data_IF_771855991789
#
_entry.id   IF_771855991789
#
_cell.length_a   1.000
_cell.length_b   1.000
_cell.length_c   1.000
_cell.angle_alpha   90.00
_cell.angle_beta   90.00
_cell.angle_gamma   90.00
#
_symmetry.space_group_name_H-M   'P 1'
#
loop_
_entity.id
_entity.type
_entity.pdbx_description
1 polymer ?
#
# COMPACT_ATOMS: atom_id res chain seq x y z
N UNK A 1 -8.50 -23.89 24.14
CA UNK A 1 -7.41 -23.49 24.29
C UNK A 1 -6.68 -22.33 23.03
N UNK A 2 -7.88 -21.28 22.98
CA UNK A 2 -7.88 -20.57 21.52
C UNK A 2 -6.66 -19.31 21.61
N UNK A 3 -5.57 -19.96 21.01
CA UNK A 3 -4.50 -18.45 21.23
C UNK A 3 -5.64 -17.26 20.70
N UNK A 4 -5.14 -16.47 21.61
CA UNK A 4 -5.41 -14.92 20.88
C UNK A 4 -4.21 -14.57 19.87
N UNK A 5 -4.52 -14.64 18.71
CA UNK A 5 -3.50 -14.04 17.62
C UNK A 5 -3.78 -12.05 17.90
N UNK A 6 -2.63 -11.79 17.99
CA UNK A 6 -2.39 -9.84 17.71
C UNK A 6 -3.25 -9.84 17.05
N UNK A 7 -3.85 -8.78 17.56
CA UNK A 7 -5.36 -8.63 16.91
C UNK A 7 -5.02 -7.73 15.33
N UNK A 8 -5.69 -8.47 14.59
CA UNK A 8 -5.29 -7.83 12.98
C UNK A 8 -6.64 -6.74 12.69
N UNK A 9 -6.81 -6.22 13.75
CA UNK A 9 -7.82 -4.89 13.80
C UNK A 9 -6.79 -3.69 12.97
N UNK A 10 -5.36 -4.08 13.12
CA UNK A 10 -5.00 -2.59 12.87
C UNK A 10 -4.44 -2.68 11.77
N UNK A 11 -4.82 -3.72 10.45
CA UNK A 11 -3.89 -3.79 9.31
C UNK A 11 -4.51 -3.12 8.31
N UNK A 12 -3.78 -2.57 7.51
CA UNK A 12 -4.47 -1.72 6.18
C UNK A 12 -3.39 -1.97 5.06
N UNK A 13 -3.69 -2.45 3.90
CA UNK A 13 -2.99 -2.03 2.66
C UNK A 13 -3.11 -0.61 1.69
N UNK A 14 -2.61 -0.18 1.40
CA UNK A 14 -2.56 0.89 0.57
C UNK A 14 -1.84 0.39 -0.81
N UNK A 15 -2.03 0.74 -1.46
CA UNK A 15 -2.32 0.77 -3.43
C UNK A 15 -2.10 1.90 -3.93
N UNK A 16 -0.77 2.01 -4.44
CA UNK A 16 0.00 3.20 -5.47
C UNK A 16 -0.69 2.85 -6.72
N UNK A 17 -1.74 3.16 -7.21
CA UNK A 17 -2.62 2.25 -8.35
C UNK A 17 -2.22 3.08 -9.88
N UNK A 18 -1.19 4.33 -10.10
CA UNK A 18 -1.06 4.80 -11.07
C UNK A 18 -0.31 4.30 -12.10
N UNK A 19 0.83 3.02 -11.43
CA UNK A 19 1.31 1.92 -12.18
C UNK A 19 1.47 0.50 -11.81
N UNK A 20 0.26 0.03 -10.53
CA UNK A 20 0.29 -1.04 -10.39
C UNK A 20 0.01 -2.18 -11.17
N UNK A 21 0.86 -3.12 -11.63
CA UNK A 21 -0.11 -4.15 -12.67
C UNK A 21 -0.36 -5.44 -11.56
N UNK A 22 -0.48 -5.21 -10.50
CA UNK A 22 -0.35 -6.90 -9.23
C UNK A 22 -1.56 -6.07 -8.52
N UNK A 23 -2.47 -5.61 -9.24
CA UNK A 23 -4.04 -5.04 -7.95
C UNK A 23 -5.01 -6.43 -7.94
N UNK A 24 -4.74 -6.90 -8.54
CA UNK A 24 -6.10 -8.28 -8.54
C UNK A 24 -5.24 -9.21 -7.64
N UNK A 25 -3.89 -9.34 -7.58
CA UNK A 25 -3.58 -10.61 -6.56
C UNK A 25 -3.30 -9.74 -5.67
N UNK A 26 -3.42 -8.55 -4.88
CA UNK A 26 -3.89 -7.97 -3.67
C UNK A 26 -4.94 -7.77 -3.38
N UNK A 27 -6.38 -7.67 -3.88
CA UNK A 27 -7.46 -8.21 -3.73
C UNK A 27 -7.37 -9.43 -3.67
N UNK A 28 -7.15 -10.48 -4.28
CA UNK A 28 -7.44 -11.77 -3.54
C UNK A 28 -6.32 -12.32 -2.25
N UNK A 29 -5.26 -11.36 -2.18
CA UNK A 29 -4.71 -11.84 -0.68
C UNK A 29 -5.38 -10.96 0.13
N UNK A 30 -5.56 -10.09 0.27
CA UNK A 30 -6.52 -8.96 1.23
C UNK A 30 -8.07 -9.48 1.39
N UNK A 31 -8.72 -10.30 0.09
CA UNK A 31 -10.15 -11.00 0.52
C UNK A 31 -9.63 -12.17 1.60
N UNK A 32 -8.61 -12.81 1.40
CA UNK A 32 -8.36 -13.91 2.47
C UNK A 32 -7.91 -13.30 3.80
N UNK A 33 -7.30 -12.69 3.95
CA UNK A 33 -7.03 -12.00 5.21
C UNK A 33 -7.41 -11.13 5.73
N UNK A 34 -8.92 -11.10 5.22
CA UNK A 34 -9.78 -9.56 5.36
C UNK A 34 -9.01 -8.38 6.21
N UNK A 35 -8.51 -8.36 5.16
CA UNK A 35 -7.68 -6.96 5.67
C UNK A 35 -8.35 -5.41 4.24
N UNK A 36 -8.40 -4.53 4.69
CA UNK A 36 -9.02 -3.51 4.18
C UNK A 36 -7.89 -2.84 3.12
N UNK A 37 -8.62 -2.73 1.92
CA UNK A 37 -7.45 -1.97 1.05
C UNK A 37 -8.13 -0.89 0.97
N UNK A 38 -7.16 0.49 0.16
CA UNK A 38 -7.05 1.99 -0.48
C UNK A 38 -6.44 1.66 -1.30
N UNK A 39 -7.25 1.90 -2.80
CA UNK A 39 -6.54 1.74 -3.85
C UNK A 39 -6.56 3.27 -4.51
N UNK A 40 -4.96 4.11 -4.52
CA UNK A 40 -5.18 5.72 -4.34
C UNK A 40 -4.60 6.16 -5.94
N UNK A 41 -5.44 7.06 -6.47
CA UNK A 41 -5.21 7.44 -8.02
C UNK A 41 -5.50 8.64 -8.20
N UNK A 42 -4.23 9.60 -8.89
CA UNK A 42 -5.56 11.01 -9.25
C UNK A 42 -6.04 10.51 -10.87
N UNK A 43 -6.52 9.40 -10.90
CA UNK A 43 -7.13 9.06 -11.97
C UNK A 43 -8.27 8.28 -11.53
N UNK A 44 -9.43 8.14 -12.18
CA UNK A 44 -10.60 7.10 -11.95
C UNK A 44 -9.98 5.53 -12.67
N UNK A 45 -10.08 5.05 -12.32
CA UNK A 45 -10.21 3.60 -12.34
C UNK A 45 -11.32 2.70 -11.84
N UNK A 46 -11.47 1.15 -11.80
CA UNK A 46 -12.54 0.69 -11.64
C UNK A 46 -11.75 -0.63 -10.67
N UNK A 47 -12.11 -0.24 -9.17
CA UNK A 47 -12.42 -1.44 -8.32
C UNK A 47 -13.35 -2.59 -8.39
N UNK A 48 -12.68 -3.70 -7.75
CA UNK A 48 -14.35 -4.48 -7.68
C UNK A 48 -15.23 -3.74 -6.63
N UNK A 49 -16.67 -4.47 -6.34
CA UNK A 49 -17.45 -4.36 -5.70
C UNK A 49 -17.26 -4.64 -3.93
N UNK A 50 -16.76 -4.64 -3.78
CA UNK A 50 -15.90 -5.15 -1.70
C UNK A 50 -16.37 -4.12 -1.29
N UNK A 51 -17.35 -4.36 0.07
CA UNK A 51 -16.62 -4.11 1.35
C UNK A 51 -15.55 -3.75 1.94
N UNK A 52 -14.08 -3.94 1.61
CA UNK A 52 -12.82 -4.44 1.87
C UNK A 52 -12.33 -3.51 1.14
N UNK A 53 -12.75 -3.10 -0.26
CA UNK A 53 -12.03 -2.67 -1.40
C UNK A 53 -12.28 -1.00 -1.50
N UNK A 54 -11.70 -0.33 -1.11
CA UNK A 54 -12.04 1.14 -1.78
C UNK A 54 -10.67 1.87 -2.23
N UNK A 55 -11.97 2.52 -3.40
CA UNK A 55 -11.23 3.72 -4.45
C UNK A 55 -11.10 4.51 -3.52
N UNK A 56 -9.75 5.72 -3.69
CA UNK A 56 -9.66 6.81 -3.23
C UNK A 56 -8.86 7.45 -4.65
N UNK A 57 -9.88 8.84 -4.82
CA UNK A 57 -9.57 9.42 -6.40
C UNK A 57 -8.91 10.74 -5.36
N UNK A 58 -7.71 11.05 -5.85
CA UNK A 58 -6.54 12.29 -5.33
C UNK A 58 -6.98 13.46 -6.36
N UNK A 59 -6.45 14.68 -5.93
CA UNK A 59 -6.24 15.76 -6.91
C UNK A 59 -5.72 14.76 -8.29
N UNK A 60 -5.72 15.90 -9.00
CA UNK A 60 -4.74 15.61 -10.65
C UNK A 60 -2.97 16.69 -9.67
N UNK A 61 -3.02 17.34 -8.58
CA UNK A 61 -1.65 17.55 -8.90
C UNK A 61 -0.61 16.62 -8.77
N UNK A 62 0.87 17.15 -8.74
CA UNK A 62 2.04 16.27 -8.96
C UNK A 62 1.87 15.61 -7.59
N UNK A 63 2.77 14.12 -7.70
CA UNK A 63 2.98 13.74 -5.74
C UNK A 63 1.07 13.69 -5.01
N UNK A 64 0.29 13.78 -5.56
CA UNK A 64 -0.94 14.01 -4.59
C UNK A 64 -1.32 12.25 -4.23
N UNK A 65 -0.96 11.73 -4.78
CA UNK A 65 -1.41 10.11 -4.43
C UNK A 65 -0.27 10.09 -3.43
N UNK A 66 1.14 9.73 -3.91
CA UNK A 66 2.45 10.13 -2.54
C UNK A 66 1.92 10.59 -1.49
N UNK A 67 1.43 11.93 -1.83
CA UNK A 67 1.48 12.71 -0.21
C UNK A 67 0.00 11.69 0.55
N UNK A 68 -0.84 11.36 0.08
CA UNK A 68 -1.77 10.71 0.33
C UNK A 68 -2.14 9.39 0.92
N UNK A 69 -1.03 9.14 0.34
CA UNK A 69 -0.66 7.77 0.73
C UNK A 69 1.04 7.74 2.03
N UNK A 70 1.53 8.34 2.17
CA UNK A 70 2.84 8.46 2.92
C UNK A 70 1.84 9.43 4.17
N UNK A 71 1.31 9.93 4.25
CA UNK A 71 0.77 10.46 5.35
C UNK A 71 -0.15 9.48 6.67
N UNK A 72 -0.74 8.53 5.52
CA UNK A 72 -1.15 7.45 6.11
C UNK A 72 -0.63 5.86 6.38
N UNK A 73 0.72 6.09 5.78
CA UNK A 73 1.33 5.35 6.57
C UNK A 73 1.95 5.11 7.82
N UNK A 74 1.73 4.12 8.33
CA UNK A 74 2.50 3.86 9.98
C UNK A 74 2.42 2.32 10.10
N UNK A 75 2.87 1.68 11.18
CA UNK A 75 2.61 0.49 11.77
C UNK A 75 1.58 -0.36 11.63
N UNK A 76 1.22 -1.27 10.91
CA UNK A 76 0.62 -1.96 10.69
C UNK A 76 -0.49 -1.72 9.07
N UNK A 77 0.21 -0.72 8.50
CA UNK A 77 0.31 -0.53 6.93
C UNK A 77 1.14 -1.00 6.25
N UNK A 78 0.50 -2.08 5.13
CA UNK A 78 1.42 -2.35 3.88
C UNK A 78 1.10 -1.63 2.95
N UNK A 79 2.00 -0.91 2.31
CA UNK A 79 2.18 -0.27 1.10
C UNK A 79 3.22 -0.85 -0.05
N UNK A 80 2.34 -0.72 -0.94
CA UNK A 80 2.45 -1.16 -2.24
C UNK A 80 2.81 -0.18 -3.08
N UNK A 81 3.91 -0.16 -3.61
CA UNK A 81 4.23 0.97 -4.85
C UNK A 81 5.81 0.55 -5.34
N UNK A 82 5.67 1.03 -6.48
CA UNK A 82 7.07 0.79 -7.54
C UNK A 82 8.23 2.02 -6.95
N UNK A 83 7.71 3.15 -6.61
CA UNK A 83 8.23 4.72 -6.35
C UNK A 83 9.04 4.41 -5.00
N UNK A 84 10.53 4.49 -5.34
CA UNK A 84 11.49 4.43 -4.41
C UNK A 84 11.70 5.77 -3.19
N UNK A 85 11.17 6.65 -3.72
CA UNK A 85 10.86 7.80 -2.96
C UNK A 85 9.65 7.74 -2.31
N UNK A 86 8.55 7.27 -2.64
CA UNK A 86 7.67 6.87 -2.00
C UNK A 86 7.53 5.80 -0.28
N UNK A 87 8.48 4.94 -1.02
CA UNK A 87 8.77 3.66 -0.24
C UNK A 87 9.93 4.17 0.48
N UNK A 88 10.58 4.74 0.43
CA UNK A 88 11.55 5.86 1.45
C UNK A 88 10.54 6.19 2.27
N UNK A 89 9.98 7.10 2.30
CA UNK A 89 8.92 8.32 2.93
C UNK A 89 8.04 6.92 3.99
N UNK A 90 7.11 6.43 3.27
CA UNK A 90 6.58 5.47 4.03
C UNK A 90 7.50 4.11 4.91
N UNK A 91 8.41 4.04 4.65
CA UNK A 91 9.80 2.86 5.88
C UNK A 91 10.27 3.77 6.99
N UNK A 92 9.95 4.93 6.48
CA UNK A 92 10.45 5.93 7.96
C UNK A 92 9.16 6.61 8.40
N UNK A 93 8.29 6.33 8.18
CA UNK A 93 6.46 6.59 8.66
C UNK A 93 6.27 4.70 9.66
N UNK A 94 6.99 3.86 9.71
CA UNK A 94 7.22 2.85 9.93
C UNK A 94 5.91 1.89 9.50
N UNK A 95 5.80 2.07 8.07
CA UNK A 95 4.77 0.85 7.19
C UNK A 95 5.80 0.02 6.41
N UNK A 96 4.96 -0.98 6.50
CA UNK A 96 5.66 -2.18 5.59
C UNK A 96 5.52 -1.71 4.08
N UNK A 97 6.46 -1.73 3.25
CA UNK A 97 6.60 -1.67 1.99
C UNK A 97 6.46 -2.32 1.23
N UNK A 98 6.32 -2.87 0.00
CA UNK A 98 6.48 -3.73 -0.98
C UNK A 98 6.41 -3.23 -2.17
N UNK A 99 6.98 -3.73 -3.58
CA UNK A 99 7.51 -3.83 -4.32
C UNK A 99 6.50 -4.49 -5.05
N UNK A 100 6.11 -4.00 -6.73
CA UNK A 100 5.22 -5.05 -7.12
C UNK A 100 6.03 -6.71 -7.75
N UNK A 101 6.85 -6.82 -7.32
CA UNK A 101 7.25 -8.18 -7.36
C UNK A 101 7.00 -9.01 -5.90
N UNK A 102 6.66 -8.28 -4.78
CA UNK A 102 6.39 -8.98 -3.22
C UNK A 102 7.69 -8.75 -2.33
N UNK A 103 8.81 -8.16 -3.01
CA UNK A 103 9.79 -7.91 -2.51
C UNK A 103 9.88 -7.01 -1.21
N UNK A 104 10.14 -6.87 -0.32
CA UNK A 104 10.10 -5.46 0.29
C UNK A 104 10.82 -4.46 0.17
N UNK A 105 10.77 -3.62 0.25
CA UNK A 105 11.84 -2.17 0.32
C UNK A 105 12.38 -2.40 1.67
N UNK A 106 13.82 -1.84 1.80
CA UNK A 106 14.42 -2.27 2.96
C UNK A 106 15.01 -0.87 3.16
N UNK A 107 15.65 -0.18 4.30
CA UNK A 107 16.97 1.26 3.81
C UNK A 107 18.12 0.93 3.21
N UNK A 108 18.32 -0.62 3.03
CA UNK A 108 19.53 -1.18 1.95
C UNK A 108 19.52 -1.66 0.69
N UNK A 109 17.88 -1.36 0.31
CA UNK A 109 17.49 -1.37 -0.67
C UNK A 109 17.64 -0.26 -1.51
N UNK A 110 17.15 1.09 -0.69
CA UNK A 110 16.59 2.05 -1.45
C UNK A 110 18.04 2.44 -1.72
N UNK A 111 19.19 2.68 -0.30
CA UNK A 111 20.48 3.32 -0.93
C UNK A 111 21.11 2.41 -1.65
N UNK A 112 20.85 1.23 -2.13
CA UNK A 112 21.73 0.83 -3.49
C UNK A 112 20.93 1.35 -4.90
N UNK A 113 19.55 1.82 -4.45
CA UNK A 113 18.68 2.29 -6.22
C UNK A 113 19.18 3.95 -6.13
N UNK A 114 19.51 4.22 -5.32
CA UNK A 114 19.84 5.67 -5.48
C UNK A 114 21.55 6.21 -5.66
N UNK A 115 22.11 5.33 -5.21
CA UNK A 115 23.72 5.47 -5.42
C UNK A 115 24.29 5.19 -6.98
#
# INVERSE_FOLDING_TARGET
MTATQPGRDGLHILIDADACPVKDEVYRVAARHRVPVSVVSNSPFRVPDSSLIKRVLVSDAFDAADDWIAERARPGVVVITGDILLADRCLKAGATVLAHTGRPFTAASIGGALA
#
